data_IF_753704476822
#
_entry.id   IF_753704476822
#
_cell.length_a   1.000
_cell.length_b   1.000
_cell.length_c   1.000
_cell.angle_alpha   90.00
_cell.angle_beta   90.00
_cell.angle_gamma   90.00
#
_symmetry.space_group_name_H-M   'P 1'
#
loop_
_entity.id
_entity.type
_entity.pdbx_description
1 polymer ?
#
# COMPACT_ATOMS: atom_id res chain seq x y z
N UNK A 1 -32.68 -6.07 -13.85
CA UNK A 1 -33.14 -4.72 -14.44
C UNK A 1 -32.09 -4.31 -15.99
N UNK A 2 -32.34 -4.43 -16.54
CA UNK A 2 -31.81 -3.93 -17.78
C UNK A 2 -31.72 -2.38 -18.15
N UNK A 3 -30.57 -1.75 -18.13
CA UNK A 3 -30.44 -0.57 -18.23
C UNK A 3 -30.76 0.05 -19.59
N UNK A 4 -31.65 1.36 -19.13
CA UNK A 4 -32.26 2.15 -20.17
C UNK A 4 -31.51 2.40 -21.25
N UNK A 5 -30.35 2.23 -21.36
CA UNK A 5 -29.15 2.25 -22.12
C UNK A 5 -29.03 0.95 -23.36
N UNK A 6 -29.26 -0.21 -22.68
CA UNK A 6 -29.51 -1.65 -23.32
C UNK A 6 -30.60 -2.12 -23.99
N UNK A 7 -31.92 -1.31 -23.61
CA UNK A 7 -32.89 -1.61 -24.17
C UNK A 7 -32.77 -0.66 -25.74
N UNK A 8 -32.49 0.89 -25.14
CA UNK A 8 -32.38 1.42 -26.58
C UNK A 8 -31.57 0.82 -27.79
N UNK A 9 -30.39 0.18 -26.96
CA UNK A 9 -29.84 -0.81 -28.02
C UNK A 9 -30.30 -1.60 -28.88
N UNK A 10 -30.91 -2.44 -27.98
CA UNK A 10 -32.00 -3.49 -28.53
C UNK A 10 -32.76 -3.32 -29.46
N UNK A 11 -33.63 -1.95 -29.40
CA UNK A 11 -34.87 -1.35 -29.96
C UNK A 11 -33.77 -0.93 -31.52
N UNK A 12 -33.00 -0.37 -31.62
CA UNK A 12 -31.93 -0.17 -32.34
C UNK A 12 -31.38 -1.45 -33.28
N UNK A 13 -31.08 -2.43 -32.82
CA UNK A 13 -30.92 -3.81 -33.27
C UNK A 13 -31.93 -4.35 -33.92
N UNK A 14 -33.08 -4.00 -33.24
CA UNK A 14 -34.19 -5.17 -33.55
C UNK A 14 -34.92 -4.02 -34.73
N UNK A 15 -35.07 -2.35 -34.98
CA UNK A 15 -34.76 -1.89 -36.43
C UNK A 15 -33.81 -2.19 -37.23
N UNK A 16 -32.96 -2.34 -37.01
CA UNK A 16 -32.23 -2.78 -38.29
C UNK A 16 -32.13 -4.31 -38.95
N UNK A 17 -33.00 -4.99 -38.40
CA UNK A 17 -33.51 -6.64 -38.56
C UNK A 17 -33.92 -6.35 -40.11
N UNK A 18 -33.56 -7.21 -40.79
CA UNK A 18 -34.52 -7.34 -42.20
C UNK A 18 -35.74 -7.51 -42.33
N UNK A 19 -36.63 -9.07 -41.38
CA UNK A 19 -37.16 -8.72 -41.50
C UNK A 19 -38.28 -8.32 -40.13
N UNK A 20 -38.03 -7.21 -39.53
CA UNK A 20 -38.60 -6.27 -38.80
C UNK A 20 -39.72 -5.56 -39.05
N UNK A 21 -41.04 -5.78 -38.68
CA UNK A 21 -42.08 -5.03 -38.71
C UNK A 21 -42.71 -4.04 -38.38
N UNK A 22 -41.85 -3.98 -36.70
CA UNK A 22 -42.31 -3.13 -35.59
C UNK A 22 -41.86 -1.71 -35.99
N UNK A 23 -42.66 -1.01 -35.52
CA UNK A 23 -42.41 0.38 -35.66
C UNK A 23 -41.50 0.77 -34.43
N UNK A 24 -40.88 2.22 -34.14
CA UNK A 24 -40.35 2.63 -32.68
C UNK A 24 -41.41 2.75 -31.91
N UNK A 25 -42.33 3.25 -32.14
CA UNK A 25 -43.55 3.57 -31.33
C UNK A 25 -43.72 1.81 -30.54
N UNK A 26 -44.11 0.94 -31.66
CA UNK A 26 -44.34 -0.45 -31.32
C UNK A 26 -43.40 -0.77 -29.76
N UNK A 27 -41.83 -1.05 -30.80
CA UNK A 27 -40.99 -1.80 -29.58
C UNK A 27 -40.17 -0.65 -28.25
N UNK A 28 -40.96 0.86 -28.52
CA UNK A 28 -40.69 1.76 -26.72
C UNK A 28 -41.94 1.25 -26.17
N UNK A 29 -42.74 1.07 -26.97
CA UNK A 29 -44.36 0.20 -25.91
C UNK A 29 -43.98 -1.02 -25.39
N UNK A 30 -43.02 -1.75 -25.77
CA UNK A 30 -43.17 -3.73 -25.51
C UNK A 30 -41.78 -3.10 -24.49
N UNK A 31 -40.87 -2.32 -24.60
CA UNK A 31 -39.51 -1.74 -24.02
C UNK A 31 -40.16 -1.37 -22.31
N UNK A 32 -41.72 -0.55 -22.46
CA UNK A 32 -41.74 0.11 -21.32
C UNK A 32 -40.79 1.95 -21.41
N UNK A 33 -40.33 2.03 -22.36
CA UNK A 33 -39.67 3.28 -22.62
C UNK A 33 -40.48 4.63 -23.46
N UNK A 34 -39.88 5.48 -22.75
CA UNK A 34 -40.14 6.93 -24.12
C UNK A 34 -39.59 6.86 -25.44
N UNK A 35 -40.37 7.35 -26.26
CA UNK A 35 -39.73 7.10 -27.67
C UNK A 35 -39.04 8.64 -27.50
N UNK A 36 -39.29 9.93 -26.64
CA UNK A 36 -38.09 10.88 -26.43
C UNK A 36 -37.20 10.46 -26.24
N UNK A 37 -37.50 9.70 -25.36
CA UNK A 37 -35.70 9.20 -24.79
C UNK A 37 -35.08 8.46 -25.37
N UNK A 38 -35.45 7.24 -26.29
CA UNK A 38 -35.16 6.68 -27.68
C UNK A 38 -33.85 7.73 -28.65
N UNK A 39 -34.90 8.40 -28.75
CA UNK A 39 -34.56 9.41 -30.17
C UNK A 39 -33.41 10.48 -29.65
N UNK A 40 -33.38 10.70 -28.00
CA UNK A 40 -32.55 11.26 -27.48
C UNK A 40 -30.88 10.78 -27.66
N UNK A 41 -31.51 9.47 -26.87
CA UNK A 41 -30.29 8.43 -26.92
C UNK A 41 -29.81 8.33 -28.08
N UNK A 42 -30.20 8.24 -29.69
CA UNK A 42 -29.72 8.35 -31.10
C UNK A 42 -29.03 9.80 -30.95
N UNK A 43 -29.53 10.94 -30.65
CA UNK A 43 -28.99 11.87 -31.18
C UNK A 43 -27.45 12.19 -30.18
N UNK A 44 -27.87 11.65 -28.92
CA UNK A 44 -26.85 12.10 -28.03
C UNK A 44 -25.80 10.79 -28.39
N UNK A 45 -25.51 9.70 -29.36
CA UNK A 45 -24.32 8.73 -29.89
C UNK A 45 -23.13 9.37 -30.23
N UNK A 46 -22.95 10.60 -30.92
CA UNK A 46 -21.60 11.59 -30.95
C UNK A 46 -21.23 11.52 -29.42
N UNK A 47 -21.50 12.09 -28.95
CA UNK A 47 -21.19 12.87 -27.41
C UNK A 47 -21.20 10.98 -26.39
N UNK A 48 -21.82 10.26 -26.65
CA UNK A 48 -21.25 8.69 -25.94
C UNK A 48 -20.10 8.17 -26.58
N UNK A 49 -19.75 8.43 -27.81
CA UNK A 49 -18.34 7.68 -28.31
C UNK A 49 -17.11 8.61 -27.55
N UNK A 50 -17.29 10.54 -27.79
CA UNK A 50 -16.55 11.21 -27.61
C UNK A 50 -16.43 11.00 -25.83
N UNK A 51 -17.06 10.79 -25.03
CA UNK A 51 -17.15 10.37 -23.72
C UNK A 51 -16.13 8.94 -23.72
N UNK A 52 -16.41 8.23 -24.12
CA UNK A 52 -16.10 6.83 -23.88
C UNK A 52 -14.69 6.67 -24.47
N UNK A 53 -14.16 7.48 -25.59
CA UNK A 53 -13.00 7.31 -25.72
C UNK A 53 -12.04 8.22 -24.99
N UNK A 54 -12.48 8.98 -24.08
CA UNK A 54 -12.21 9.79 -22.91
C UNK A 54 -12.36 8.80 -22.01
N UNK A 55 -12.95 8.31 -21.66
CA UNK A 55 -12.85 7.22 -20.47
C UNK A 55 -11.75 6.26 -20.38
N UNK A 56 -11.75 5.79 -21.89
CA UNK A 56 -10.53 4.80 -22.53
C UNK A 56 -9.45 5.48 -22.34
N UNK A 57 -8.83 7.08 -22.63
CA UNK A 57 -7.80 7.43 -22.58
C UNK A 57 -7.68 7.80 -21.31
N UNK A 58 -8.58 7.71 -20.21
CA UNK A 58 -8.13 7.95 -19.12
C UNK A 58 -7.63 6.73 -18.36
N UNK A 59 -8.35 5.44 -18.31
CA UNK A 59 -7.93 4.56 -18.11
C UNK A 59 -6.75 3.32 -18.51
N UNK A 60 -6.27 4.19 -19.62
CA UNK A 60 -4.71 3.51 -20.40
C UNK A 60 -3.55 4.07 -18.85
N UNK A 61 -4.04 5.20 -18.55
CA UNK A 61 -3.22 5.94 -17.56
C UNK A 61 -3.34 5.58 -16.25
N UNK A 62 -4.60 5.13 -15.88
CA UNK A 62 -4.94 3.89 -14.92
C UNK A 62 -3.90 2.64 -15.02
N UNK A 63 -3.98 1.98 -16.14
CA UNK A 63 -3.31 1.09 -16.22
C UNK A 63 -2.09 0.82 -15.81
N UNK A 64 -1.05 1.77 -16.45
CA UNK A 64 -0.06 2.44 -16.42
C UNK A 64 0.40 2.27 -14.80
N UNK A 65 0.10 3.69 -14.40
CA UNK A 65 0.01 3.52 -12.75
C UNK A 65 -0.11 1.88 -12.46
N UNK A 66 -1.04 1.53 -12.70
CA UNK A 66 -1.84 0.06 -11.92
C UNK A 66 -0.25 -0.83 -12.01
N UNK A 67 0.18 -1.11 -13.19
CA UNK A 67 1.55 -1.79 -13.45
C UNK A 67 2.63 -1.59 -12.85
N UNK A 68 3.12 -0.52 -12.38
CA UNK A 68 3.89 0.50 -12.15
C UNK A 68 4.81 -0.80 -10.98
N UNK A 69 6.23 -0.92 -11.47
CA UNK A 69 6.97 -2.18 -10.24
C UNK A 69 6.32 -3.39 -10.39
N UNK A 70 5.24 -3.84 -10.60
CA UNK A 70 4.72 -5.05 -11.01
C UNK A 70 3.71 -5.38 -9.96
N UNK A 71 3.65 -4.52 -9.06
CA UNK A 71 2.59 -4.27 -7.72
C UNK A 71 1.60 -3.73 -8.04
N UNK A 72 0.17 -4.68 -7.17
CA UNK A 72 -0.80 -4.80 -7.46
C UNK A 72 -1.52 -3.23 -6.45
N UNK A 73 -2.07 -2.21 -6.58
CA UNK A 73 -2.80 -0.97 -6.42
C UNK A 73 -4.11 -0.93 -6.36
N UNK A 74 -4.31 -0.39 -5.28
CA UNK A 74 -6.32 0.13 -5.11
C UNK A 74 -6.28 1.58 -5.52
N UNK A 75 -6.94 1.93 -5.84
CA UNK A 75 -7.66 3.05 -6.27
C UNK A 75 -6.34 4.53 -5.48
N UNK A 76 -6.28 4.55 -4.29
CA UNK A 76 -5.56 5.24 -3.19
C UNK A 76 -4.35 5.57 -3.90
N UNK A 77 -3.49 3.88 -4.12
CA UNK A 77 -2.33 3.78 -4.81
C UNK A 77 -2.23 4.27 -5.91
N UNK A 78 -3.05 4.24 -6.80
CA UNK A 78 -3.25 4.35 -8.75
C UNK A 78 -3.43 5.80 -8.19
N UNK A 79 -3.68 6.93 -7.59
CA UNK A 79 -4.04 7.84 -7.04
C UNK A 79 -2.94 8.58 -6.94
N UNK A 80 -1.91 8.32 -5.91
CA UNK A 80 -0.79 8.33 -5.61
C UNK A 80 -0.20 8.55 -6.59
N UNK A 81 0.36 7.61 -7.43
CA UNK A 81 1.21 7.34 -8.50
C UNK A 81 0.88 7.94 -9.90
N UNK A 82 -0.08 8.51 -9.96
CA UNK A 82 -0.68 9.19 -11.13
C UNK A 82 -0.31 11.36 -11.46
N UNK A 83 -0.24 11.47 -9.54
CA UNK A 83 0.29 12.38 -8.79
C UNK A 83 1.57 12.60 -9.26
N UNK A 84 2.58 11.47 -9.11
CA UNK A 84 3.82 11.45 -9.27
C UNK A 84 4.05 11.48 -10.82
N UNK A 85 3.39 11.06 -12.01
CA UNK A 85 3.28 11.27 -13.15
C UNK A 85 3.05 12.71 -13.62
N UNK A 86 2.20 13.33 -12.75
CA UNK A 86 1.80 14.53 -13.07
C UNK A 86 0.27 14.78 -13.70
N UNK A 87 -0.34 13.64 -13.05
CA UNK A 87 -1.91 13.61 -13.71
C UNK A 87 -2.45 13.37 -12.65
N UNK A 88 -3.83 14.43 -12.48
CA UNK A 88 -4.52 15.38 -11.98
C UNK A 88 -6.07 14.45 -12.06
N UNK A 89 -6.26 13.32 -11.91
CA UNK A 89 -7.36 12.42 -11.59
C UNK A 89 -8.23 12.22 -10.24
N UNK A 90 -9.10 12.77 -10.28
CA UNK A 90 -10.04 12.42 -8.87
C UNK A 90 -10.22 10.89 -8.81
N UNK A 91 -10.18 10.45 -7.44
CA UNK A 91 -10.27 9.50 -6.89
C UNK A 91 -11.57 8.60 -7.49
N UNK A 92 -12.97 9.69 -7.07
CA UNK A 92 -14.28 9.03 -7.66
C UNK A 92 -14.16 8.82 -9.08
N UNK A 93 -13.59 9.18 -9.79
CA UNK A 93 -13.41 8.79 -11.54
C UNK A 93 -12.06 7.75 -11.60
N UNK A 94 -11.58 7.23 -11.11
CA UNK A 94 -10.25 6.11 -10.98
C UNK A 94 -11.21 5.21 -10.44
N UNK A 95 -12.38 4.79 -9.33
CA UNK A 95 -13.25 4.17 -8.65
C UNK A 95 -14.05 4.08 -9.92
N UNK A 96 -14.46 4.69 -10.68
CA UNK A 96 -15.36 4.58 -11.31
C UNK A 96 -14.93 3.90 -13.00
N UNK A 97 -14.10 3.94 -13.51
CA UNK A 97 -13.00 3.65 -14.66
C UNK A 97 -13.01 2.27 -14.02
N UNK A 98 -12.21 1.90 -13.50
CA UNK A 98 -11.98 0.85 -12.52
C UNK A 98 -12.92 -0.51 -12.35
N UNK A 99 -13.72 -0.05 -11.90
CA UNK A 99 -15.39 -0.72 -12.26
C UNK A 99 -16.04 -0.97 -12.99
N UNK A 100 -16.06 0.34 -14.08
CA UNK A 100 -16.49 -0.02 -15.51
C UNK A 100 -15.54 -1.08 -16.55
N UNK A 101 -13.99 -0.74 -16.19
CA UNK A 101 -13.22 -1.75 -16.80
C UNK A 101 -13.04 -2.98 -16.19
N UNK A 102 -13.21 -3.39 -15.02
CA UNK A 102 -13.44 -4.95 -14.16
C UNK A 102 -11.94 -4.78 -13.87
N UNK A 103 -11.13 -3.49 -13.47
CA UNK A 103 -9.75 -3.70 -12.90
C UNK A 103 -10.46 -3.80 -11.72
N UNK A 104 -9.50 -5.16 -10.80
CA UNK A 104 -9.54 -5.35 -9.47
C UNK A 104 -7.96 -5.38 -8.90
N UNK A 105 -8.16 -5.05 -7.57
CA UNK A 105 -6.85 -4.85 -6.68
C UNK A 105 -6.98 -6.52 -6.15
N UNK A 106 -5.96 -7.55 -6.43
CA UNK A 106 -6.13 -8.56 -5.43
C UNK A 106 -5.60 -8.41 -4.07
N UNK A 107 -5.30 -7.48 -3.56
CA UNK A 107 -4.06 -7.25 -2.70
C UNK A 107 -5.70 -7.38 -1.44
N UNK A 108 -5.34 -8.53 -0.24
CA UNK A 108 -6.43 -8.59 0.38
C UNK A 108 -6.75 -7.61 1.44
N UNK A 109 -8.58 -7.24 1.48
CA UNK A 109 -8.99 -5.60 2.36
C UNK A 109 -8.81 -6.83 3.51
N UNK A 110 -8.50 -5.78 4.40
CA UNK A 110 -8.18 -5.90 5.95
C UNK A 110 -9.64 -6.41 6.60
N UNK A 111 -9.66 -7.34 7.00
CA UNK A 111 -10.90 -8.29 8.17
C UNK A 111 -11.48 -6.95 8.99
N UNK A 112 -12.68 -6.40 8.70
CA UNK A 112 -13.37 -5.58 10.07
C UNK A 112 -13.36 -5.71 11.40
N UNK A 113 -13.82 -7.23 11.33
CA UNK A 113 -13.38 -7.84 12.91
C UNK A 113 -12.06 -7.65 13.24
N UNK A 114 -10.80 -7.63 13.12
CA UNK A 114 -9.95 -7.52 13.56
C UNK A 114 -9.42 -5.95 13.64
N UNK A 115 -10.18 -5.10 13.45
CA UNK A 115 -10.17 -3.94 13.72
C UNK A 115 -11.17 -3.50 15.20
N UNK A 116 -12.38 -4.28 14.93
CA UNK A 116 -13.02 -4.16 16.19
C UNK A 116 -12.36 -4.98 17.20
N UNK A 117 -11.60 -6.17 17.38
CA UNK A 117 -11.07 -7.03 18.29
C UNK A 117 -9.55 -5.89 18.75
N UNK A 118 -9.42 -5.38 17.71
CA UNK A 118 -8.49 -4.21 18.71
C UNK A 118 -9.12 -3.45 18.98
N UNK A 119 -9.97 -2.89 19.18
CA UNK A 119 -10.88 -1.97 19.71
C UNK A 119 -10.92 -2.51 21.37
N UNK A 120 -11.18 -3.28 20.98
CA UNK A 120 -12.07 -3.98 22.19
C UNK A 120 -10.66 -4.39 23.31
N UNK A 121 -10.01 -4.57 22.74
CA UNK A 121 -8.29 -5.33 23.41
C UNK A 121 -7.95 -3.85 23.86
N UNK A 122 -8.19 -2.49 23.53
CA UNK A 122 -7.55 -1.33 23.85
C UNK A 122 -7.93 -0.70 25.03
N UNK A 123 -9.07 -1.36 25.85
CA UNK A 123 -9.29 -0.43 26.85
C UNK A 123 -8.81 -1.22 28.10
N UNK A 124 -7.85 -2.43 28.38
CA UNK A 124 -7.23 -3.02 29.08
C UNK A 124 -5.89 -2.82 29.29
N UNK A 125 -4.87 -1.82 28.75
CA UNK A 125 -3.85 -1.53 28.98
C UNK A 125 -2.54 -0.78 29.59
N UNK A 126 -2.24 -0.93 30.20
CA UNK A 126 -1.57 -0.68 31.22
C UNK A 126 -0.54 0.89 30.65
N UNK A 127 -0.02 2.04 31.46
CA UNK A 127 0.75 3.39 30.80
C UNK A 127 2.11 2.50 30.02
N UNK A 128 2.23 3.46 28.69
CA UNK A 128 3.35 3.17 27.93
C UNK A 128 4.26 4.30 28.11
N UNK A 129 6.12 4.14 28.25
CA UNK A 129 6.51 4.97 27.90
C UNK A 129 6.84 6.10 26.43
N UNK A 130 6.36 5.35 25.48
CA UNK A 130 6.46 5.46 24.17
C UNK A 130 5.26 6.37 23.99
N UNK A 131 4.16 6.62 24.60
CA UNK A 131 3.11 7.26 25.02
C UNK A 131 2.56 7.17 23.02
N UNK A 132 2.62 6.38 22.50
CA UNK A 132 1.80 6.22 20.99
C UNK A 132 2.33 7.25 20.11
N UNK A 133 2.93 8.33 20.64
CA UNK A 133 3.32 9.87 19.53
C UNK A 133 4.34 9.41 18.95
N UNK A 134 4.65 8.55 18.17
CA UNK A 134 5.62 7.99 17.20
C UNK A 134 5.86 8.74 16.11
N UNK A 135 4.98 9.76 15.60
CA UNK A 135 4.82 10.73 14.97
C UNK A 135 5.64 12.22 15.33
N UNK A 136 5.64 12.35 16.88
CA UNK A 136 5.76 13.72 17.32
C UNK A 136 7.53 13.86 17.40
N UNK A 137 8.48 12.62 17.38
CA UNK A 137 9.67 12.42 17.93
C UNK A 137 10.14 13.07 17.12
N UNK A 138 10.02 13.02 15.50
CA UNK A 138 10.95 13.62 13.95
C UNK A 138 11.40 12.27 13.69
N UNK A 139 12.40 12.04 13.04
CA UNK A 139 12.64 10.90 12.35
C UNK A 139 13.99 10.88 12.75
N UNK A 140 14.43 9.19 12.66
CA UNK A 140 15.47 9.07 13.66
C UNK A 140 15.29 8.77 14.77
N UNK A 141 14.22 9.02 15.78
CA UNK A 141 14.43 9.46 17.06
C UNK A 141 13.92 7.86 18.01
N UNK A 142 13.23 7.38 16.75
CA UNK A 142 12.40 6.15 17.30
C UNK A 142 12.63 4.85 16.40
N UNK A 143 13.30 4.03 16.32
CA UNK A 143 13.21 2.67 15.44
C UNK A 143 12.43 1.90 15.90
N UNK A 144 11.76 0.98 15.14
CA UNK A 144 11.28 -0.24 15.75
C UNK A 144 12.04 -1.57 15.08
N UNK A 145 12.32 -2.67 16.01
CA UNK A 145 12.54 -3.60 15.16
C UNK A 145 11.72 -4.83 15.35
N UNK A 146 11.76 -5.61 14.73
CA UNK A 146 10.91 -6.79 14.56
C UNK A 146 11.48 -7.93 13.99
N UNK A 147 11.09 -9.41 14.06
CA UNK A 147 11.09 -10.72 13.08
C UNK A 147 9.90 -11.02 12.26
N UNK A 148 9.73 -11.20 11.21
CA UNK A 148 8.98 -12.01 10.82
C UNK A 148 9.38 -12.95 10.02
N UNK A 149 8.18 -14.56 10.14
CA UNK A 149 8.71 -15.62 9.28
C UNK A 149 8.08 -15.43 8.10
N UNK A 150 8.77 -16.06 7.41
CA UNK A 150 8.48 -16.14 5.47
C UNK A 150 8.45 -17.61 5.05
N UNK A 151 6.95 -18.05 4.93
CA UNK A 151 7.32 -19.59 3.92
C UNK A 151 8.31 -19.68 3.18
N UNK A 152 9.05 -20.41 3.50
CA UNK A 152 9.60 -21.00 2.02
C UNK A 152 9.74 -22.48 1.90
N UNK A 153 9.01 -23.32 1.00
CA UNK A 153 8.99 -24.48 0.86
C UNK A 153 8.81 -25.53 1.72
N UNK A 154 7.87 -25.08 2.77
CA UNK A 154 7.22 -26.41 3.88
C UNK A 154 8.51 -25.77 5.39
N UNK A 155 9.16 -25.04 4.61
CA UNK A 155 10.36 -24.33 6.24
C UNK A 155 9.61 -23.07 6.49
N UNK A 156 10.53 -22.23 7.10
CA UNK A 156 10.39 -20.92 7.30
C UNK A 156 12.03 -20.23 7.10
N UNK A 157 12.12 -19.06 6.53
CA UNK A 157 12.67 -18.36 6.05
C UNK A 157 12.76 -16.82 7.11
N UNK A 158 13.34 -16.28 7.88
CA UNK A 158 13.46 -14.93 9.23
C UNK A 158 13.28 -14.12 8.21
N UNK A 159 13.05 -12.76 8.76
CA UNK A 159 13.62 -11.82 8.08
C UNK A 159 13.42 -10.70 9.29
N UNK A 160 14.63 -9.93 9.91
CA UNK A 160 14.91 -9.13 10.71
C UNK A 160 14.68 -7.52 10.13
N UNK A 161 13.62 -6.89 10.82
CA UNK A 161 13.86 -5.27 9.79
C UNK A 161 13.85 -4.11 11.14
N UNK A 162 14.81 -3.18 10.68
CA UNK A 162 14.45 -1.90 11.41
C UNK A 162 14.14 -0.50 10.62
N UNK A 163 12.85 -0.17 10.98
CA UNK A 163 11.82 0.73 10.28
C UNK A 163 11.75 1.72 11.14
N UNK A 164 11.96 2.91 11.16
CA UNK A 164 12.12 4.33 11.63
C UNK A 164 10.51 4.49 11.85
N UNK A 165 9.98 4.85 13.17
CA UNK A 165 8.50 4.75 13.48
C UNK A 165 7.91 6.22 12.55
N UNK A 166 8.44 7.38 12.54
CA UNK A 166 8.23 8.56 12.01
C UNK A 166 8.06 8.64 10.29
N UNK A 167 9.21 8.45 9.57
CA UNK A 167 8.97 8.24 8.05
C UNK A 167 8.60 6.88 7.89
N UNK A 168 8.55 5.99 8.31
CA UNK A 168 8.20 4.72 7.88
C UNK A 168 9.57 3.94 6.96
N UNK A 169 10.33 4.62 6.97
CA UNK A 169 11.70 3.86 5.86
C UNK A 169 12.33 2.47 6.86
N UNK A 170 12.27 1.77 5.97
CA UNK A 170 13.16 0.50 6.35
C UNK A 170 14.40 0.59 6.33
N UNK A 171 15.29 1.01 7.28
CA UNK A 171 16.63 1.30 7.40
C UNK A 171 17.37 0.16 7.14
N UNK A 172 17.39 -0.85 7.55
CA UNK A 172 17.94 -1.78 7.55
C UNK A 172 17.17 -2.88 7.62
N UNK A 173 17.89 -4.52 7.10
CA UNK A 173 17.00 -5.61 6.92
C UNK A 173 18.25 -6.81 6.93
N UNK A 174 18.22 -8.01 7.61
CA UNK A 174 18.47 -9.23 7.55
C UNK A 174 17.94 -10.00 7.26
N UNK A 175 18.28 -11.31 6.10
CA UNK A 175 17.38 -12.42 6.19
C UNK A 175 18.24 -13.61 6.82
N UNK A 176 17.96 -14.82 7.22
CA UNK A 176 18.41 -15.66 7.57
C UNK A 176 17.00 -17.19 7.37
N UNK A 177 18.07 -18.14 6.63
CA UNK A 177 17.25 -19.51 7.33
C UNK A 177 17.36 -19.87 8.86
N UNK A 178 18.31 -19.54 8.90
CA UNK A 178 17.88 -19.67 10.77
C UNK A 178 17.53 -18.89 11.52
N UNK A 179 17.00 -19.21 12.87
CA UNK A 179 16.54 -18.38 13.87
C UNK A 179 17.47 -17.87 14.76
N UNK A 180 18.66 -17.76 14.59
CA UNK A 180 19.48 -17.28 15.28
C UNK A 180 19.77 -15.83 15.84
N UNK A 181 20.42 -15.07 16.57
CA UNK A 181 20.76 -14.33 17.13
C UNK A 181 21.30 -13.39 15.95
N UNK A 182 22.27 -14.07 15.59
CA UNK A 182 23.46 -13.25 14.74
C UNK A 182 23.10 -12.41 13.48
N UNK A 183 21.68 -12.83 12.84
CA UNK A 183 20.76 -12.03 11.61
C UNK A 183 20.21 -11.27 12.19
N UNK A 184 19.82 -11.20 13.26
CA UNK A 184 19.64 -9.81 14.34
C UNK A 184 20.37 -8.83 14.60
N UNK A 185 21.78 -9.29 14.85
CA UNK A 185 22.71 -8.17 15.10
C UNK A 185 23.25 -7.61 13.83
N UNK A 186 23.35 -8.77 12.67
CA UNK A 186 23.66 -8.31 11.19
C UNK A 186 22.55 -6.91 11.17
N UNK A 187 21.58 -6.59 11.98
CA UNK A 187 20.58 -5.87 11.01
C UNK A 187 21.06 -4.69 11.69
N UNK A 188 21.27 -4.41 12.83
CA UNK A 188 21.79 -3.32 14.01
C UNK A 188 23.06 -2.83 13.25
N UNK A 189 24.11 -3.92 12.80
CA UNK A 189 25.36 -3.58 11.93
C UNK A 189 25.26 -2.85 10.39
N UNK A 190 24.06 -3.39 9.63
CA UNK A 190 23.55 -2.40 8.71
C UNK A 190 23.26 -1.56 9.11
N UNK A 191 22.40 -1.11 10.10
CA UNK A 191 21.63 0.44 10.49
C UNK A 191 23.19 1.20 10.85
N UNK A 192 24.04 1.02 11.34
CA UNK A 192 24.84 1.80 11.96
C UNK A 192 25.88 1.90 10.90
N UNK A 193 26.43 0.99 10.25
CA UNK A 193 26.86 0.97 8.42
C UNK A 193 26.50 2.24 7.93
N UNK A 194 25.34 2.09 7.71
CA UNK A 194 24.20 3.22 6.31
C UNK A 194 24.05 4.14 7.16
N UNK A 195 23.25 4.25 8.63
CA UNK A 195 22.60 5.49 8.75
C UNK A 195 23.47 5.86 9.99
N UNK A 196 24.31 5.61 10.42
CA UNK A 196 25.39 6.29 11.37
C UNK A 196 25.14 7.34 11.87
N UNK A 197 25.42 8.19 11.11
CA UNK A 197 25.59 9.56 10.56
C UNK A 197 24.53 10.37 10.97
N UNK A 198 23.56 9.86 10.70
CA UNK A 198 22.01 10.32 11.12
C UNK A 198 21.37 9.90 12.28
N UNK A 199 22.12 8.97 13.33
CA UNK A 199 21.19 8.50 14.28
C UNK A 199 22.04 9.36 15.46
N UNK A 200 21.53 9.67 16.56
CA UNK A 200 21.58 10.55 17.55
C UNK A 200 21.85 9.82 19.23
N UNK A 201 22.76 10.07 20.08
CA UNK A 201 22.72 8.94 21.33
C UNK A 201 21.47 9.16 22.08
N UNK A 202 20.26 9.81 21.46
CA UNK A 202 18.87 9.88 22.33
C UNK A 202 18.26 8.92 21.29
N UNK A 203 18.52 8.60 20.09
CA UNK A 203 17.79 7.98 18.75
C UNK A 203 17.58 6.24 19.93
N UNK A 204 16.59 5.93 19.96
CA UNK A 204 15.55 4.68 20.24
C UNK A 204 15.67 3.50 19.68
N UNK A 205 15.91 2.37 20.21
CA UNK A 205 15.50 1.39 19.32
C UNK A 205 14.63 0.75 20.42
N UNK A 206 13.45 0.52 19.61
CA UNK A 206 12.26 -0.16 20.52
C UNK A 206 11.90 -1.51 19.74
N UNK A 207 12.01 -2.51 20.48
CA UNK A 207 11.75 -4.13 20.61
C UNK A 207 10.57 -4.88 21.00
N UNK A 208 10.00 -5.51 20.71
CA UNK A 208 8.89 -6.80 21.71
C UNK A 208 10.40 -7.35 23.02
N UNK A 209 9.83 -8.16 24.02
CA UNK A 209 10.64 -9.25 24.62
C UNK A 209 11.21 -10.35 24.33
N UNK A 210 11.29 -10.53 22.80
CA UNK A 210 11.64 -11.73 22.72
C UNK A 210 12.65 -12.00 22.62
N UNK A 211 13.79 -13.53 22.80
CA UNK A 211 14.78 -14.42 23.11
C UNK A 211 15.69 -13.75 22.25
N UNK A 212 16.07 -12.92 21.49
CA UNK A 212 16.98 -12.38 20.30
C UNK A 212 17.24 -10.77 20.86
N UNK A 213 16.04 -10.06 20.97
CA UNK A 213 16.59 -8.93 21.61
C UNK A 213 16.90 -8.94 23.33
N UNK A 214 17.01 -9.57 23.68
CA UNK A 214 17.16 -9.76 25.21
C UNK A 214 18.19 -10.80 25.84
N UNK A 215 19.17 -11.16 24.49
CA UNK A 215 20.45 -11.82 24.73
C UNK A 215 21.22 -10.65 24.71
N UNK A 216 22.37 -11.16 25.29
CA UNK A 216 23.40 -10.68 25.81
C UNK A 216 24.06 -10.00 24.60
N UNK A 217 24.10 -10.38 23.47
CA UNK A 217 25.10 -10.11 22.55
C UNK A 217 24.05 -8.63 21.53
N UNK A 218 23.04 -8.91 21.86
CA UNK A 218 21.99 -7.56 21.29
C UNK A 218 21.99 -6.41 22.16
N UNK A 219 22.34 -6.52 23.41
CA UNK A 219 22.45 -5.43 24.42
C UNK A 219 23.50 -4.77 24.09
N UNK A 220 24.77 -5.93 24.42
CA UNK A 220 25.99 -4.84 23.95
C UNK A 220 26.09 -4.32 22.84
N UNK A 221 25.89 -4.79 21.46
CA UNK A 221 26.11 -4.18 19.91
C UNK A 221 25.21 -2.89 19.86
N UNK A 222 23.89 -2.66 20.66
CA UNK A 222 23.09 -1.19 20.69
C UNK A 222 23.86 -0.20 21.41
N UNK A 223 24.20 -1.05 23.05
CA UNK A 223 24.98 -0.25 23.63
C UNK A 223 26.23 0.74 23.10
N UNK A 224 27.43 -0.53 22.68
CA UNK A 224 28.17 -0.08 21.93
C UNK A 224 27.85 1.17 20.15
N UNK A 225 27.05 0.64 19.92
CA UNK A 225 26.31 1.67 19.02
C UNK A 225 25.91 2.91 19.66
N UNK A 226 25.97 3.05 20.72
CA UNK A 226 25.50 4.68 21.02
C UNK A 226 24.36 4.57 21.73
N UNK A 227 23.33 3.97 21.09
CA UNK A 227 21.74 3.74 20.80
C UNK A 227 20.85 3.20 22.33
N UNK A 228 19.77 3.99 22.27
CA UNK A 228 19.13 3.43 23.32
C UNK A 228 18.42 2.38 23.11
N UNK A 229 17.99 1.96 24.72
CA UNK A 229 17.05 0.73 24.43
C UNK A 229 15.81 0.63 25.09
N UNK A 230 14.56 0.22 24.38
CA UNK A 230 13.39 0.25 24.82
C UNK A 230 12.55 -1.12 24.39
N UNK A 231 11.66 -1.38 25.55
CA UNK A 231 11.01 -2.79 25.05
C UNK A 231 9.48 -2.72 25.40
N UNK A 232 9.07 -3.22 24.38
CA UNK A 232 7.10 -3.15 24.65
C UNK A 232 7.29 -4.00 25.84
N UNK A 233 6.08 -3.82 27.06
CA UNK A 233 5.62 -4.36 27.81
C UNK A 233 5.23 -5.51 27.40
N UNK A 234 5.40 -7.05 28.39
CA UNK A 234 4.84 -7.89 28.45
C UNK A 234 3.46 -8.10 27.43
N UNK A 235 3.09 -8.42 26.52
CA UNK A 235 1.66 -8.83 25.88
C UNK A 235 1.19 -7.50 25.32
N UNK A 236 2.14 -6.18 25.17
CA UNK A 236 1.42 -5.25 24.58
C UNK A 236 1.97 -5.26 23.10
N UNK A 237 0.97 -6.00 22.27
CA UNK A 237 1.53 -5.60 21.17
C UNK A 237 1.39 -4.47 19.76
N UNK A 238 0.82 -3.39 20.68
CA UNK A 238 0.61 -2.00 20.61
C UNK A 238 1.97 -0.73 20.00
N UNK A 239 2.66 -1.30 20.77
CA UNK A 239 4.19 -0.25 20.68
C UNK A 239 4.61 -0.60 19.41
N UNK A 240 4.42 -2.01 18.55
CA UNK A 240 4.89 -2.39 17.50
C UNK A 240 4.11 -2.23 16.17
N UNK A 241 2.62 -1.57 16.44
CA UNK A 241 1.86 -1.67 15.25
C UNK A 241 2.25 -1.22 14.02
N UNK A 242 3.34 -0.21 14.03
CA UNK A 242 3.44 0.28 12.70
C UNK A 242 4.30 -0.51 12.10
N UNK A 243 5.29 -1.71 12.44
CA UNK A 243 6.32 -2.97 11.80
C UNK A 243 5.15 -3.97 11.83
N UNK A 244 4.01 -4.38 12.62
CA UNK A 244 3.27 -5.50 11.89
C UNK A 244 2.42 -5.22 11.07
N UNK A 245 1.79 -3.70 10.30
CA UNK A 245 1.56 -2.80 9.28
C UNK A 245 2.25 -3.34 8.14
N UNK A 246 3.73 -3.05 8.82
CA UNK A 246 4.60 -3.01 7.47
C UNK A 246 4.86 -4.39 7.15
N UNK A 247 5.00 -5.64 7.77
CA UNK A 247 4.97 -6.41 7.44
C UNK A 247 3.80 -7.49 6.83
N UNK A 248 2.65 -6.89 7.48
CA UNK A 248 1.36 -7.43 6.88
C UNK A 248 1.33 -7.01 5.37
N UNK A 249 1.68 -5.59 4.73
CA UNK A 249 1.79 -5.52 3.30
C UNK A 249 2.56 -5.75 2.47
N UNK A 250 3.51 -6.15 3.40
CA UNK A 250 4.84 -7.08 2.56
C UNK A 250 4.02 -8.32 1.93
N UNK A 251 4.06 -8.93 3.25
CA UNK A 251 3.42 -10.49 2.53
C UNK A 251 1.83 -10.65 1.70
N UNK A 252 1.25 -9.59 1.79
CA UNK A 252 -0.08 -9.55 1.37
C UNK A 252 0.39 -8.80 -0.43
N UNK A 253 1.18 -8.35 -0.22
CA UNK A 253 1.33 -7.77 -1.54
C UNK A 253 2.76 -8.45 -2.53
N UNK A 254 3.40 -9.80 -1.58
CA UNK A 254 4.51 -10.66 -2.07
C UNK A 254 3.57 -12.15 -2.23
N UNK A 255 2.35 -11.94 -1.84
CA UNK A 255 1.39 -13.36 -2.16
C UNK A 255 1.16 -14.24 -3.06
N UNK A 256 1.43 -13.38 -4.29
CA UNK A 256 1.34 -14.27 -5.92
C UNK A 256 3.20 -14.57 -5.93
N UNK A 257 3.86 -14.56 -5.54
CA UNK A 257 5.31 -14.78 -5.87
C UNK A 257 5.79 -15.53 -4.95
N UNK A 258 5.60 -15.75 -3.36
CA UNK A 258 5.61 -16.58 -2.29
C UNK A 258 5.97 -17.96 -2.17
N UNK A 259 4.80 -18.15 -3.32
CA UNK A 259 4.45 -20.18 -3.90
C UNK A 259 5.52 -20.41 -5.36
N UNK A 260 6.38 -19.23 -5.50
CA UNK A 260 7.05 -19.22 -6.68
C UNK A 260 8.53 -19.34 -6.69
N UNK A 261 9.04 -19.30 -5.09
CA UNK A 261 10.34 -18.93 -4.57
C UNK A 261 10.96 -20.28 -4.57
N UNK A 262 12.23 -20.98 -5.30
CA UNK A 262 12.90 -22.16 -5.22
C UNK A 262 13.40 -22.12 -4.65
N UNK A 263 13.95 -21.24 -4.07
CA UNK A 263 15.26 -21.02 -3.02
C UNK A 263 15.46 -19.69 -1.80
N UNK A 264 16.29 -19.45 -1.30
CA UNK A 264 16.73 -19.11 -0.10
C UNK A 264 17.17 -17.20 -1.15
N UNK A 265 17.71 -17.75 -2.10
CA UNK A 265 18.50 -16.51 -3.14
C UNK A 265 17.46 -16.03 -3.45
N UNK A 266 16.28 -16.80 -4.29
CA UNK A 266 15.00 -16.26 -5.06
C UNK A 266 13.93 -15.43 -4.03
N UNK A 267 13.99 -16.24 -2.90
CA UNK A 267 12.96 -15.18 -1.90
C UNK A 267 13.74 -13.97 -1.34
N UNK A 268 15.02 -13.77 -0.81
CA UNK A 268 16.21 -12.61 -1.00
C UNK A 268 15.92 -11.53 -2.21
N UNK A 269 16.04 -12.15 -3.05
CA UNK A 269 15.73 -11.37 -4.29
C UNK A 269 15.00 -10.58 -5.03
N UNK A 270 13.73 -11.39 -4.46
CA UNK A 270 12.18 -10.99 -4.73
C UNK A 270 11.81 -9.90 -2.96
N UNK A 271 12.40 -10.14 -2.09
CA UNK A 271 12.54 -9.60 -1.16
C UNK A 271 13.31 -7.91 -0.90
N UNK A 272 14.50 -7.90 -1.02
CA UNK A 272 15.62 -6.94 -1.86
C UNK A 272 14.48 -6.04 -2.69
N UNK A 273 13.95 -6.46 -3.55
CA UNK A 273 13.20 -5.65 -4.59
C UNK A 273 12.06 -5.10 -4.26
N UNK A 274 11.29 -5.81 -3.46
CA UNK A 274 10.00 -5.40 -2.62
C UNK A 274 10.43 -4.23 -1.27
N UNK A 275 11.65 -4.28 -0.67
CA UNK A 275 12.02 -3.58 0.06
C UNK A 275 12.59 -1.73 -0.71
N UNK A 276 13.26 -2.11 -2.11
CA UNK A 276 13.63 -0.83 -2.75
C UNK A 276 12.06 -0.14 -2.91
N UNK A 277 11.17 -0.75 -3.77
CA UNK A 277 9.85 -0.24 -3.89
C UNK A 277 9.18 -0.20 -2.88
N UNK A 278 9.18 -0.38 -1.74
CA UNK A 278 8.57 0.25 -0.67
C UNK A 278 9.03 1.37 0.06
N UNK A 279 10.69 1.70 -0.06
CA UNK A 279 11.10 2.75 0.34
C UNK A 279 10.60 3.74 -0.80
N UNK A 280 11.40 3.45 -1.91
CA UNK A 280 11.23 4.88 -2.94
C UNK A 280 9.96 4.73 -3.91
N UNK A 281 9.56 3.75 -4.11
CA UNK A 281 8.06 4.19 -4.94
C UNK A 281 6.50 3.80 -4.40
N UNK A 282 6.68 3.09 -3.32
CA UNK A 282 5.17 3.05 -2.28
C UNK A 282 5.00 4.15 -1.57
N UNK A 283 4.18 5.20 -2.33
CA UNK A 283 3.60 6.06 -1.31
C UNK A 283 2.68 5.83 -0.86
N UNK A 284 2.66 6.63 0.17
CA UNK A 284 1.56 5.95 1.47
C UNK A 284 0.74 7.04 1.88
N UNK A 285 -0.62 7.52 2.11
CA UNK A 285 -1.31 8.45 2.26
C UNK A 285 -1.21 9.31 3.61
N UNK A 286 -0.81 8.28 4.44
CA UNK A 286 0.08 9.16 5.70
C UNK A 286 1.11 9.71 5.42
N UNK A 287 1.87 9.84 4.65
CA UNK A 287 3.23 10.45 4.51
C UNK A 287 2.90 11.56 3.29
N UNK A 288 1.91 12.06 3.37
CA UNK A 288 2.11 13.51 2.38
C UNK A 288 1.75 12.62 1.14
N UNK A 289 1.38 11.53 0.93
CA UNK A 289 1.18 10.65 -0.34
C UNK A 289 2.73 10.67 -1.07
N UNK A 290 3.78 10.72 -0.25
CA UNK A 290 5.10 10.09 -0.70
C UNK A 290 5.26 9.02 -0.52
N UNK A 291 6.34 8.72 -0.61
CA UNK A 291 7.04 7.28 -0.78
C UNK A 291 8.09 7.54 0.76
N UNK A 292 8.53 6.92 1.48
CA UNK A 292 9.24 6.78 3.01
C UNK A 292 10.48 7.20 2.58
N UNK A 293 10.97 7.21 1.37
CA UNK A 293 12.64 8.04 1.62
C UNK A 293 11.90 9.52 0.99
N UNK A 294 11.17 9.88 0.15
CA UNK A 294 10.67 10.92 -0.55
C UNK A 294 10.14 12.15 0.60
N UNK A 295 9.18 10.88 1.71
CA UNK A 295 8.95 11.62 2.70
C UNK A 295 10.26 11.91 3.86
N UNK A 296 11.19 11.46 3.80
CA UNK A 296 11.91 11.86 4.93
C UNK A 296 12.82 12.87 4.08
N UNK A 297 12.99 13.23 3.07
CA UNK A 297 13.44 14.11 2.48
C UNK A 297 12.78 15.45 2.43
N UNK A 298 11.23 15.14 2.68
CA UNK A 298 10.16 16.28 2.53
C UNK A 298 10.06 17.38 3.98
N UNK A 299 10.45 16.44 4.88
CA UNK A 299 10.35 16.84 6.35
C UNK A 299 11.82 17.23 6.89
N UNK A 300 13.17 16.70 6.33
CA UNK A 300 14.13 17.45 6.65
C UNK A 300 14.64 18.73 5.96
N UNK A 301 14.16 18.89 4.30
CA UNK A 301 14.30 19.57 3.26
C UNK A 301 13.37 20.80 3.27
N UNK A 302 12.19 20.74 3.41
CA UNK A 302 11.06 21.35 3.72
C UNK A 302 10.63 21.00 2.12
N UNK A 303 11.58 20.69 1.05
CA UNK A 303 11.08 20.70 -0.35
C UNK A 303 10.24 19.25 -0.75
N UNK A 304 8.87 19.41 -1.71
CA UNK A 304 8.24 18.43 -1.90
C UNK A 304 8.68 17.89 -3.15
N UNK A 305 9.20 16.64 -2.94
CA UNK A 305 9.71 16.15 -4.21
C UNK A 305 9.17 16.35 -5.80
N UNK A 306 7.62 16.22 -5.59
CA UNK A 306 6.86 16.16 -6.90
C UNK A 306 6.55 17.35 -7.51
N UNK A 307 7.42 18.28 -7.48
CA UNK A 307 7.35 19.56 -7.69
C UNK A 307 5.98 20.24 -8.10
N UNK A 308 4.99 19.80 -7.07
CA UNK A 308 3.69 20.05 -6.78
C UNK A 308 3.06 20.06 -5.20
N UNK A 309 3.39 21.10 -4.72
CA UNK A 309 2.69 21.11 -3.29
C UNK A 309 1.38 21.14 -3.48
N UNK A 310 1.07 19.70 -3.43
CA UNK A 310 -0.60 19.25 -3.05
C UNK A 310 -1.51 20.05 -2.40
N UNK A 311 -2.26 20.70 -3.19
CA UNK A 311 -3.37 21.60 -2.64
C UNK A 311 -3.87 21.90 -1.23
N UNK A 312 -3.42 20.59 -0.53
CA UNK A 312 -3.95 19.87 0.53
C UNK A 312 -2.87 20.19 1.90
N UNK A 313 -1.47 20.33 1.11
CA UNK A 313 -0.41 20.96 2.35
C UNK A 313 -0.45 22.40 2.42
N UNK A 314 -1.12 22.45 3.59
CA UNK A 314 -1.18 24.05 3.85
C UNK A 314 -0.57 23.48 5.38
#
# INVERSE_FOLDING_TARGET
MDSAGESFEAIRAALAARNNILTVKDLCELAGISRSGYYNWVCSEKNRELREAKDRAAFEQILEAYRFRGYAKGVRGIHMRLLHMGIRMNVKKIRRLMRKYKLTCPIRKPNPYRRLQRSIRMGSAAENLVNREFESHGPRAILLTDITYIPLRGRFCYLSTILDACTKQVLAYAMSESLEVDFVLETVQLLVKHHGISLSKETVIHSDQGTHYTSLKFIQLVENSALRRSMSRRGNCWDNAPQESFFGHMKDELASEIPGWTSFEAAKASIDRWMDYYNNDRCQWDLAKLSPNEYYHYITTGEYPAGMLPLWVK
#
